data_IF_043033958738
#
_entry.id   IF_043033958738
#
_cell.length_a   1.000
_cell.length_b   1.000
_cell.length_c   1.000
_cell.angle_alpha   90.00
_cell.angle_beta   90.00
_cell.angle_gamma   90.00
#
_symmetry.space_group_name_H-M   'P 1'
#
loop_
_entity.id
_entity.type
_entity.pdbx_description
1 polymer ?
#
# COMPACT_ATOMS: atom_id res chain seq x y z
N UNK A 1 -13.77 3.89 7.35
CA UNK A 1 -13.35 4.22 6.42
C UNK A 1 -13.67 6.04 6.14
N UNK A 2 -12.89 6.96 5.75
CA UNK A 2 -13.63 7.91 5.27
C UNK A 2 -14.21 7.88 3.62
N UNK A 3 -15.26 8.14 3.26
CA UNK A 3 -15.85 8.29 1.81
C UNK A 3 -14.94 9.46 1.00
N UNK A 4 -15.10 9.05 -0.30
CA UNK A 4 -14.09 10.15 -1.03
C UNK A 4 -14.93 11.53 -1.10
N UNK A 5 -16.25 11.63 -0.77
CA UNK A 5 -17.06 12.72 -0.08
C UNK A 5 -16.44 13.74 0.55
N UNK A 6 -15.95 12.39 1.65
CA UNK A 6 -15.36 13.42 2.93
C UNK A 6 -14.30 13.82 2.35
N UNK A 7 -13.22 13.01 1.61
CA UNK A 7 -11.92 13.38 1.84
C UNK A 7 -12.23 14.40 1.17
N UNK A 8 -12.83 14.53 -0.14
CA UNK A 8 -12.91 15.69 -0.79
C UNK A 8 -13.53 17.05 0.09
N UNK A 9 -14.02 17.17 1.25
CA UNK A 9 -13.80 18.16 1.86
C UNK A 9 -13.17 18.37 3.08
N UNK A 10 -12.58 17.63 3.19
CA UNK A 10 -11.37 17.50 4.00
C UNK A 10 -9.85 18.22 3.50
N UNK A 11 -9.91 17.56 2.07
CA UNK A 11 -9.13 18.46 1.02
C UNK A 11 -8.94 19.84 1.21
N UNK A 12 -10.05 20.85 1.52
CA UNK A 12 -10.43 22.31 1.53
C UNK A 12 -10.14 22.42 2.68
N UNK A 13 -9.68 21.92 4.10
CA UNK A 13 -9.83 21.84 5.27
C UNK A 13 -8.74 22.66 5.59
N UNK A 14 -8.15 23.90 6.29
CA UNK A 14 -7.28 24.43 6.74
C UNK A 14 -6.43 23.60 7.86
N UNK A 15 -5.29 23.50 8.14
CA UNK A 15 -4.73 22.74 8.92
C UNK A 15 -3.13 23.49 9.31
N UNK A 16 -3.07 23.63 10.61
CA UNK A 16 -1.78 24.48 11.34
C UNK A 16 -0.40 23.93 11.20
N UNK A 17 0.85 24.21 10.49
CA UNK A 17 1.97 23.55 10.61
C UNK A 17 2.70 23.45 9.96
N UNK A 18 3.72 22.88 9.69
CA UNK A 18 4.45 23.54 8.59
C UNK A 18 4.21 22.44 7.67
N UNK A 19 3.92 23.23 6.31
CA UNK A 19 3.79 22.46 4.92
C UNK A 19 4.42 21.04 4.77
N UNK A 20 3.55 19.73 4.29
CA UNK A 20 4.30 18.48 3.92
C UNK A 20 4.03 18.59 2.77
N UNK A 21 5.21 18.31 1.67
CA UNK A 21 4.70 18.54 0.41
C UNK A 21 5.24 16.99 -0.29
N UNK A 22 4.01 16.78 -1.11
CA UNK A 22 3.67 15.61 -1.78
C UNK A 22 3.50 16.06 -3.56
N UNK A 23 4.21 14.73 -4.48
CA UNK A 23 4.26 15.07 -5.60
C UNK A 23 4.05 13.89 -5.96
N UNK A 24 2.65 13.86 -7.12
CA UNK A 24 2.27 12.91 -7.63
C UNK A 24 2.25 12.57 -8.75
N UNK A 25 3.10 11.68 -9.73
CA UNK A 25 3.28 11.58 -11.00
C UNK A 25 2.84 10.11 -10.99
N UNK A 26 1.74 10.32 -12.60
CA UNK A 26 1.26 9.18 -13.32
C UNK A 26 1.08 9.33 -14.32
N UNK A 27 0.60 7.68 -14.80
CA UNK A 27 0.69 7.98 -16.72
C UNK A 27 -0.80 7.69 -16.90
N UNK A 28 -1.61 7.78 -15.90
CA UNK A 28 -3.39 7.75 -16.03
C UNK A 28 -3.80 9.29 -15.11
N UNK A 29 -5.10 8.96 -15.36
CA UNK A 29 -5.85 10.32 -14.47
C UNK A 29 -5.52 10.33 -12.92
N UNK A 30 -5.09 10.96 -12.27
CA UNK A 30 -4.50 10.91 -11.03
C UNK A 30 -5.28 12.02 -9.88
N UNK A 31 -6.12 12.84 -10.60
CA UNK A 31 -6.76 14.00 -9.85
C UNK A 31 -7.66 13.65 -8.71
N UNK A 32 -8.11 12.19 -8.76
CA UNK A 32 -9.05 12.03 -7.50
C UNK A 32 -8.12 11.36 -6.49
N UNK A 33 -6.92 10.62 -6.60
CA UNK A 33 -6.26 9.94 -6.41
C UNK A 33 -5.77 10.86 -5.37
N UNK A 34 -4.74 12.60 -6.17
CA UNK A 34 -4.46 13.05 -5.29
C UNK A 34 -5.47 13.87 -4.23
N UNK A 35 -6.09 14.25 -4.68
CA UNK A 35 -7.39 14.61 -3.72
C UNK A 35 -7.87 14.04 -2.43
N UNK A 36 -7.53 12.65 -2.68
CA UNK A 36 -7.81 11.68 -1.92
C UNK A 36 -6.72 11.70 -0.87
N UNK A 37 -5.75 11.76 -1.17
CA UNK A 37 -4.19 11.51 -0.10
C UNK A 37 -4.54 13.17 0.23
N UNK A 38 -4.56 13.85 -0.03
CA UNK A 38 -4.82 15.63 0.40
C UNK A 38 -5.64 15.58 1.67
N UNK A 39 -7.03 14.93 1.27
CA UNK A 39 -7.80 14.83 2.04
C UNK A 39 -7.54 13.76 3.61
N UNK A 40 -6.97 12.56 3.35
CA UNK A 40 -6.63 11.84 4.16
C UNK A 40 -5.61 12.16 5.31
N UNK A 41 -4.54 12.96 4.63
CA UNK A 41 -3.50 13.55 5.19
C UNK A 41 -3.82 14.91 6.00
N UNK A 42 -5.05 15.65 5.56
CA UNK A 42 -5.19 16.94 6.30
C UNK A 42 -6.38 15.93 7.37
N UNK A 43 -6.60 15.05 7.51
CA UNK A 43 -7.52 14.50 8.58
C UNK A 43 -6.85 13.74 9.29
N UNK A 44 -5.01 13.92 8.98
CA UNK A 44 -4.35 13.16 10.12
C UNK A 44 -3.74 14.37 11.37
N UNK A 45 -4.48 15.55 10.61
CA UNK A 45 -3.41 16.52 11.16
C UNK A 45 -2.00 17.26 10.13
N UNK A 46 -2.14 16.93 9.02
CA UNK A 46 -1.16 17.03 8.09
C UNK A 46 -1.76 18.40 7.31
N UNK A 47 -0.47 19.65 7.76
CA UNK A 47 -1.07 20.59 6.36
C UNK A 47 -0.13 20.17 5.15
N UNK A 48 -0.93 19.50 4.55
CA UNK A 48 -0.48 18.86 2.96
C UNK A 48 -0.99 19.55 1.28
N UNK A 49 0.31 19.97 0.93
CA UNK A 49 0.09 20.54 -0.50
C UNK A 49 1.05 19.26 -1.17
N UNK A 50 -0.16 18.63 -2.28
CA UNK A 50 -0.19 18.00 -3.11
C UNK A 50 0.06 17.81 -4.27
N UNK A 51 1.31 18.45 -4.87
CA UNK A 51 0.87 18.80 -6.85
C UNK A 51 0.72 17.35 -7.10
N UNK A 52 -0.41 17.93 -8.20
CA UNK A 52 -1.05 16.57 -8.95
C UNK A 52 -0.03 16.80 -10.43
N UNK A 53 0.57 16.41 -10.85
CA UNK A 53 1.11 17.02 -12.33
C UNK A 53 0.50 16.42 -13.85
N UNK A 54 0.38 16.73 -14.64
CA UNK A 54 -0.59 16.56 -16.03
C UNK A 54 -0.27 15.36 -16.25
N UNK A 55 -1.65 14.17 -16.84
CA UNK A 55 -1.36 13.04 -17.15
C UNK A 55 -0.20 12.85 -18.03
N UNK A 56 0.62 11.20 -18.10
CA UNK A 56 1.44 10.80 -18.80
C UNK A 56 2.52 11.45 -19.07
N UNK A 57 3.01 12.53 -17.67
CA UNK A 57 4.51 13.19 -17.79
C UNK A 57 5.60 13.15 -16.73
N UNK A 58 5.35 11.52 -16.53
CA UNK A 58 6.61 10.98 -15.29
C UNK A 58 7.81 11.65 -16.20
N UNK A 59 8.13 11.50 -16.99
CA UNK A 59 9.59 11.10 -17.84
C UNK A 59 9.92 12.61 -17.95
N UNK A 60 9.44 13.71 -18.52
CA UNK A 60 9.10 15.00 -18.46
C UNK A 60 9.27 15.55 -17.45
N UNK A 61 8.35 15.23 -16.31
CA UNK A 61 8.76 15.68 -14.97
C UNK A 61 10.37 15.01 -14.24
N UNK A 62 10.80 14.14 -14.81
CA UNK A 62 11.44 13.46 -13.85
C UNK A 62 13.38 13.47 -14.83
N UNK A 63 13.09 14.03 -15.94
CA UNK A 63 14.85 14.62 -16.69
C UNK A 63 14.35 16.28 -16.69
N UNK A 64 13.44 16.92 -16.36
CA UNK A 64 13.65 18.04 -16.12
C UNK A 64 13.98 18.87 -14.88
N UNK A 65 15.29 19.21 -14.66
CA UNK A 65 15.56 19.43 -13.33
C UNK A 65 14.72 20.58 -12.87
N UNK A 66 14.17 21.64 -13.84
CA UNK A 66 13.75 22.73 -13.73
C UNK A 66 12.02 22.22 -13.54
N UNK A 67 11.89 21.65 -13.76
CA UNK A 67 9.85 20.92 -13.21
C UNK A 67 9.45 21.55 -12.16
N UNK A 68 8.02 20.80 -12.04
CA UNK A 68 7.01 21.46 -11.02
C UNK A 68 7.70 20.79 -10.43
N UNK A 69 7.88 19.59 -10.44
CA UNK A 69 8.09 18.01 -8.92
C UNK A 69 9.56 19.13 -8.46
N UNK A 70 10.45 19.38 -9.04
CA UNK A 70 12.17 19.55 -8.45
C UNK A 70 11.86 21.34 -8.14
N UNK A 71 11.04 21.81 -8.32
CA UNK A 71 10.50 23.27 -7.48
C UNK A 71 9.73 23.17 -6.79
N UNK A 72 8.62 22.26 -6.48
CA UNK A 72 7.91 22.12 -5.31
C UNK A 72 8.70 21.41 -4.30
N UNK A 73 10.17 20.78 -4.23
CA UNK A 73 10.83 20.65 -3.43
C UNK A 73 10.00 19.43 -2.69
N UNK A 74 9.67 18.21 -2.91
CA UNK A 74 8.76 17.31 -2.37
C UNK A 74 9.40 16.55 -1.49
N UNK A 75 8.48 16.31 0.20
CA UNK A 75 9.26 15.34 0.94
C UNK A 75 9.10 13.83 0.53
N UNK A 76 7.88 13.88 -0.50
CA UNK A 76 7.78 12.69 -0.98
C UNK A 76 7.32 12.65 -2.30
N UNK A 77 7.40 11.43 -3.35
CA UNK A 77 7.15 11.29 -4.63
C UNK A 77 6.62 10.22 -4.51
N UNK A 78 5.20 10.14 -5.01
CA UNK A 78 4.27 9.08 -5.32
C UNK A 78 4.82 8.95 -6.91
N UNK A 79 4.89 7.46 -7.35
CA UNK A 79 4.73 6.87 -8.77
C UNK A 79 3.61 6.28 -8.92
N UNK A 80 2.90 6.82 -9.32
CA UNK A 80 1.45 5.99 -10.01
C UNK A 80 1.77 5.28 -11.57
N UNK A 81 1.81 4.57 -11.61
CA UNK A 81 2.09 3.46 -13.14
C UNK A 81 0.75 2.53 -12.85
N UNK A 82 -0.17 2.80 -13.95
CA UNK A 82 -1.11 1.82 -14.06
C UNK A 82 -1.40 0.60 -14.49
N UNK A 83 -1.76 -0.67 -14.20
CA UNK A 83 -1.44 -1.78 -15.30
C UNK A 83 -1.90 -2.01 -15.89
N UNK A 84 -3.04 -1.07 -16.69
CA UNK A 84 -3.65 -0.68 -17.52
C UNK A 84 -2.65 -0.09 -18.88
N UNK A 85 -1.99 0.56 -18.37
CA UNK A 85 -0.95 1.58 -19.59
C UNK A 85 -0.05 0.37 -19.83
N UNK A 86 0.26 -0.48 -18.59
CA UNK A 86 2.09 -1.33 -18.95
C UNK A 86 0.78 -2.36 -20.01
N UNK A 87 -0.05 -2.67 -19.61
CA UNK A 87 -0.84 -3.45 -20.77
C UNK A 87 -0.80 -3.49 -21.70
N UNK A 88 -1.53 -2.12 -22.15
CA UNK A 88 -1.27 -1.47 -23.96
C UNK A 88 0.24 -1.64 -24.23
N UNK A 89 1.15 -1.09 -23.29
CA UNK A 89 2.73 -1.10 -23.95
C UNK A 89 3.33 -2.22 -24.28
N UNK A 90 2.59 -3.46 -23.37
CA UNK A 90 2.66 -4.57 -23.64
C UNK A 90 2.36 -5.05 -24.71
N UNK A 91 1.01 -5.08 -25.36
CA UNK A 91 0.45 -5.72 -26.29
C UNK A 91 0.93 -5.13 -27.62
N UNK A 92 1.51 -3.54 -27.72
CA UNK A 92 2.11 -3.22 -28.95
C UNK A 92 3.63 -4.10 -29.50
N UNK A 93 3.84 -4.43 -27.85
CA UNK A 93 5.47 -4.77 -28.23
C UNK A 93 5.43 -6.59 -28.88
N UNK A 94 6.51 -6.66 -29.85
CA UNK A 94 6.59 -8.06 -30.48
C UNK A 94 6.97 -9.22 -29.82
N UNK A 95 6.29 -10.01 -29.91
CA UNK A 95 5.92 -11.65 -29.55
C UNK A 95 7.37 -12.07 -28.44
N UNK A 96 8.43 -11.88 -29.21
CA UNK A 96 9.85 -12.31 -28.88
C UNK A 96 10.01 -11.74 -27.44
N UNK A 97 9.82 -10.38 -27.69
CA UNK A 97 10.10 -9.31 -26.67
C UNK A 97 9.60 -9.44 -25.40
N UNK A 98 8.35 -10.08 -25.09
CA UNK A 98 7.39 -9.88 -24.03
C UNK A 98 8.09 -11.01 -22.99
N UNK A 99 8.93 -11.65 -23.22
CA UNK A 99 9.41 -12.61 -22.52
C UNK A 99 10.32 -11.75 -21.13
N UNK A 100 10.87 -10.79 -22.08
CA UNK A 100 12.14 -9.75 -21.01
C UNK A 100 11.68 -8.59 -20.93
N UNK A 101 10.10 -8.48 -21.02
CA UNK A 101 9.16 -7.43 -20.62
C UNK A 101 9.54 -6.71 -19.06
N UNK A 102 9.42 -7.84 -17.90
CA UNK A 102 9.29 -7.75 -16.63
C UNK A 102 10.81 -6.71 -16.39
N UNK A 103 11.14 -7.74 -16.98
CA UNK A 103 13.06 -7.14 -16.65
C UNK A 103 13.43 -5.71 -17.03
N UNK A 104 12.91 -5.25 -18.59
CA UNK A 104 13.12 -4.18 -18.98
C UNK A 104 12.32 -3.47 -17.95
N UNK A 105 11.05 -3.52 -17.70
CA UNK A 105 10.02 -2.61 -17.46
C UNK A 105 10.57 -2.13 -15.93
N UNK A 106 10.96 -3.03 -15.30
CA UNK A 106 11.72 -2.96 -13.90
C UNK A 106 13.41 -2.01 -14.35
N UNK A 107 14.05 -2.13 -15.26
CA UNK A 107 15.05 -1.11 -15.25
C UNK A 107 14.47 0.09 -15.49
N UNK A 108 13.49 0.34 -16.24
CA UNK A 108 12.95 1.67 -16.51
C UNK A 108 12.14 2.38 -15.34
N UNK A 109 11.59 1.53 -14.36
CA UNK A 109 11.29 2.40 -13.27
C UNK A 109 12.53 2.44 -12.01
N UNK A 110 12.99 1.88 -11.73
CA UNK A 110 14.64 1.47 -11.17
C UNK A 110 15.62 3.11 -11.53
N UNK A 111 15.28 3.38 -12.88
CA UNK A 111 15.66 4.86 -13.12
C UNK A 111 14.83 5.79 -13.29
N UNK A 112 13.47 5.75 -13.00
CA UNK A 112 12.69 6.93 -12.06
C UNK A 112 13.16 6.96 -10.59
N UNK A 113 13.42 5.36 -9.73
CA UNK A 113 14.05 5.91 -8.80
C UNK A 113 15.59 6.67 -8.45
N UNK A 114 16.25 6.27 -9.52
CA UNK A 114 17.63 7.21 -9.77
C UNK A 114 17.75 8.68 -9.48
N UNK A 115 16.53 8.88 -10.52
CA UNK A 115 16.85 10.56 -10.99
C UNK A 115 16.06 11.07 -9.78
N UNK A 116 15.13 10.61 -9.15
CA UNK A 116 14.34 11.30 -8.18
C UNK A 116 15.24 11.37 -7.34
N UNK A 117 15.89 10.63 -6.68
CA UNK A 117 17.43 10.06 -5.76
C UNK A 117 18.41 11.11 -5.86
N UNK A 118 18.81 11.18 -7.36
CA UNK A 118 19.89 12.40 -7.46
C UNK A 118 19.64 13.62 -7.55
N UNK A 119 18.38 14.13 -7.41
CA UNK A 119 17.67 15.42 -7.76
C UNK A 119 17.02 16.06 -6.55
N UNK A 120 16.51 15.26 -5.57
CA UNK A 120 16.23 15.10 -4.49
C UNK A 120 15.86 14.29 -3.14
N UNK A 121 16.04 14.96 -2.23
CA UNK A 121 15.87 13.96 -0.60
C UNK A 121 14.68 13.54 -0.45
N UNK A 122 13.81 13.21 -1.39
CA UNK A 122 12.62 12.56 -1.27
C UNK A 122 12.43 11.47 -0.96
N UNK A 123 11.30 10.63 0.10
CA UNK A 123 11.09 9.31 -0.52
C UNK A 123 10.23 8.63 -1.10
N UNK A 124 10.20 8.26 -2.16
CA UNK A 124 9.84 7.69 -3.13
C UNK A 124 8.71 6.18 -2.58
N UNK A 125 7.31 6.76 -3.08
CA UNK A 125 6.40 5.91 -2.98
C UNK A 125 5.82 4.75 -4.25
N UNK A 126 6.31 3.94 -4.14
CA UNK A 126 6.42 3.46 -5.97
C UNK A 126 5.22 2.66 -5.54
N UNK A 127 3.78 2.54 -6.33
CA UNK A 127 2.92 1.57 -6.33
C UNK A 127 3.26 0.09 -7.08
N UNK A 128 2.80 -0.87 -6.77
CA UNK A 128 3.01 -1.77 -7.33
C UNK A 128 1.89 -2.03 -8.29
N UNK A 129 1.42 -3.63 -9.40
CA UNK A 129 0.78 -3.11 -10.13
C UNK A 129 -0.08 -5.09 -9.79
N UNK A 130 -1.34 -4.23 -10.28
CA UNK A 130 -2.75 -5.02 -10.01
C UNK A 130 -2.68 -5.94 -11.04
N UNK A 131 -3.38 -6.94 -10.93
CA UNK A 131 -3.68 -8.28 -12.35
C UNK A 131 -4.78 -8.08 -13.02
N UNK A 132 -4.70 -7.71 -14.50
CA UNK A 132 -5.36 -8.18 -15.44
C UNK A 132 -5.68 -9.08 -15.68
N UNK A 133 -6.53 -9.96 -15.84
CA UNK A 133 -6.78 -11.55 -16.60
C UNK A 133 -7.22 -11.44 -18.17
N UNK A 134 -6.34 -11.04 -18.89
CA UNK A 134 -6.65 -10.84 -20.35
C UNK A 134 -7.23 -11.97 -20.90
N UNK A 135 -7.41 -13.19 -19.92
CA UNK A 135 -7.45 -14.35 -20.67
C UNK A 135 -7.12 -15.26 -21.94
N UNK A 136 -6.21 -14.34 -22.64
CA UNK A 136 -5.31 -14.76 -23.78
C UNK A 136 -4.95 -16.44 -23.56
N UNK A 137 -4.41 -16.87 -22.50
CA UNK A 137 -4.13 -18.23 -22.33
C UNK A 137 -4.14 -19.04 -21.61
N UNK A 138 -5.95 -18.79 -21.13
CA UNK A 138 -6.61 -19.01 -20.19
C UNK A 138 -5.75 -19.61 -18.78
N UNK A 139 -6.32 -20.73 -17.98
CA UNK A 139 -5.52 -21.26 -17.06
C UNK A 139 -3.65 -21.38 -17.20
N UNK A 140 -3.39 -21.08 -18.62
CA UNK A 140 -2.18 -21.52 -19.00
C UNK A 140 -1.31 -19.95 -19.02
N UNK A 141 -2.04 -19.12 -18.57
CA UNK A 141 -1.42 -18.12 -18.46
C UNK A 141 -0.20 -18.48 -17.56
N UNK A 142 -0.10 -18.33 -16.13
CA UNK A 142 0.56 -18.41 -15.19
C UNK A 142 1.84 -19.18 -15.67
N UNK A 143 2.18 -20.28 -16.71
CA UNK A 143 3.51 -21.28 -17.56
C UNK A 143 3.36 -20.78 -18.82
N UNK A 144 2.98 -19.66 -19.11
CA UNK A 144 3.69 -19.24 -20.54
C UNK A 144 4.31 -17.78 -20.02
N UNK A 145 5.62 -17.63 -20.22
CA UNK A 145 6.14 -16.38 -19.90
C UNK A 145 6.25 -15.12 -20.68
N UNK A 146 5.67 -15.13 -21.61
CA UNK A 146 5.33 -14.45 -22.82
C UNK A 146 3.83 -14.01 -22.15
N UNK A 147 3.11 -14.54 -21.64
CA UNK A 147 1.96 -13.95 -21.67
C UNK A 147 2.02 -12.75 -20.21
N UNK A 148 0.87 -12.28 -20.47
CA UNK A 148 1.04 -10.54 -19.53
C UNK A 148 1.19 -10.87 -18.21
N UNK A 149 -0.05 -12.28 -17.19
CA UNK A 149 -0.29 -12.33 -16.14
C UNK A 149 1.32 -12.82 -15.47
N UNK A 150 2.34 -13.50 -16.36
CA UNK A 150 3.49 -13.85 -16.23
C UNK A 150 4.16 -13.23 -16.05
N UNK A 151 4.57 -11.41 -16.64
CA UNK A 151 5.20 -10.88 -16.94
C UNK A 151 5.13 -9.69 -15.83
N UNK A 152 3.53 -9.52 -15.07
CA UNK A 152 3.67 -8.56 -14.24
C UNK A 152 3.72 -8.98 -13.16
N UNK A 153 3.69 -10.62 -12.65
CA UNK A 153 4.20 -11.28 -11.50
C UNK A 153 5.41 -11.37 -11.22
N UNK A 154 5.94 -11.28 -12.33
CA UNK A 154 7.27 -11.13 -12.20
C UNK A 154 8.36 -10.21 -11.54
N UNK A 155 7.17 -8.84 -12.73
CA UNK A 155 7.57 -7.85 -12.64
C UNK A 155 7.62 -7.43 -10.66
N UNK A 156 6.41 -7.60 -10.50
CA UNK A 156 5.68 -7.45 -8.89
C UNK A 156 7.10 -7.73 -8.13
N UNK A 157 7.68 -8.66 -8.52
CA UNK A 157 8.56 -9.58 -7.49
C UNK A 157 10.13 -8.96 -7.53
N UNK A 158 10.26 -8.41 -8.85
CA UNK A 158 11.42 -7.88 -9.22
C UNK A 158 11.73 -6.67 -8.14
N UNK A 159 10.21 -6.04 -8.76
CA UNK A 159 10.32 -4.70 -8.06
C UNK A 159 10.39 -4.35 -6.44
N UNK A 160 10.06 -5.46 -5.65
CA UNK A 160 10.00 -5.57 -4.51
C UNK A 160 11.59 -5.64 -3.89
N UNK A 161 12.07 -6.89 -4.92
CA UNK A 161 13.64 -7.03 -4.41
C UNK A 161 14.29 -5.87 -4.38
N UNK A 162 14.56 -4.73 -5.78
CA UNK A 162 14.64 -4.00 -5.70
C UNK A 162 14.59 -2.34 -4.64
N UNK A 163 13.43 -2.38 -4.13
CA UNK A 163 12.69 -2.00 -3.11
C UNK A 163 13.47 -2.38 -2.01
N UNK A 164 13.85 -3.55 -1.81
CA UNK A 164 14.71 -4.35 -0.51
C UNK A 164 15.76 -3.79 -0.32
N UNK A 165 16.44 -3.07 -1.16
CA UNK A 165 17.56 -2.68 -1.13
C UNK A 165 17.72 -1.30 -1.19
N UNK A 166 16.91 -0.30 -1.30
CA UNK A 166 16.82 1.12 -1.23
C UNK A 166 16.06 1.21 0.26
N UNK A 167 16.63 2.47 0.71
CA UNK A 167 16.11 3.17 2.18
C UNK A 167 15.36 3.61 1.80
N UNK A 168 14.97 4.66 0.91
CA UNK A 168 14.26 6.22 0.18
C UNK A 168 12.68 5.39 -0.67
N UNK A 169 12.90 4.04 -0.84
CA UNK A 169 11.86 3.39 -2.13
C UNK A 169 10.86 2.89 -1.03
N UNK A 170 9.82 2.99 -1.35
CA UNK A 170 8.64 1.78 -0.22
C UNK A 170 7.43 1.57 -1.38
N UNK A 171 7.30 0.50 -1.22
CA UNK A 171 5.86 -0.01 -1.23
C UNK A 171 4.22 0.51 -0.97
N UNK A 172 3.74 0.71 -2.42
CA UNK A 172 2.04 1.23 -2.05
C UNK A 172 1.48 -0.58 -2.32
N UNK A 173 0.86 -0.98 -2.10
CA UNK A 173 1.07 -2.44 -2.26
C UNK A 173 -0.60 -2.16 -3.31
N UNK A 174 -1.03 -2.42 -4.03
CA UNK A 174 -2.19 -1.96 -4.48
C UNK A 174 -2.63 -3.55 -4.97
N UNK A 175 -2.12 -4.29 -5.40
CA UNK A 175 -2.76 -5.42 -5.13
C UNK A 175 -3.13 -6.18 -4.34
N UNK A 176 -2.65 -5.85 -3.17
CA UNK A 176 -3.21 -6.31 -2.02
C UNK A 176 -4.77 -5.42 -1.38
N UNK A 177 -4.85 -4.24 -2.12
CA UNK A 177 -5.56 -3.56 -1.96
C UNK A 177 -7.08 -3.96 -3.13
N UNK A 178 -6.70 -4.33 -4.05
CA UNK A 178 -7.49 -5.02 -5.16
C UNK A 178 -8.10 -6.50 -4.61
N UNK A 179 -7.35 -7.00 -4.14
CA UNK A 179 -7.64 -8.60 -3.73
C UNK A 179 -8.45 -8.76 -2.80
N UNK A 180 -8.71 -7.52 -1.61
CA UNK A 180 -9.29 -7.02 -0.43
C UNK A 180 -10.26 -6.59 -0.94
N UNK A 181 -11.06 -5.48 -1.76
CA UNK A 181 -12.04 -4.99 -2.81
C UNK A 181 -12.57 -5.64 -3.27
N UNK A 182 -12.10 -7.05 -4.40
CA UNK A 182 -12.44 -7.38 -5.51
C UNK A 182 -12.46 -6.78 -6.53
N UNK A 183 -11.70 -7.54 -7.63
CA UNK A 183 -11.64 -6.79 -9.47
C UNK A 183 -12.97 -5.79 -8.95
N UNK A 184 -13.95 -6.41 -9.55
CA UNK A 184 -15.50 -5.29 -10.03
C UNK A 184 -15.67 -4.13 -8.84
N UNK A 185 -15.15 -3.97 -7.81
CA UNK A 185 -15.47 -2.54 -6.56
C UNK A 185 -13.66 -1.96 -7.44
N UNK A 186 -12.49 -2.34 -7.82
CA UNK A 186 -11.75 -2.14 -7.57
C UNK A 186 -11.78 -1.20 -8.44
N UNK A 187 -11.74 -1.84 -10.19
CA UNK A 187 -11.75 -1.76 -11.22
C UNK A 187 -13.27 -1.54 -11.91
N UNK A 188 -13.13 0.02 -13.16
CA UNK A 188 -14.34 -0.38 -13.96
C UNK A 188 -13.70 0.32 -15.56
N UNK A 189 -14.30 -0.73 -16.18
CA UNK A 189 -13.58 -0.38 -18.10
C UNK A 189 -14.51 0.94 -18.13
N UNK A 190 -15.39 1.26 -18.20
CA UNK A 190 -15.82 2.17 -18.40
C UNK A 190 -15.37 3.07 -17.71
N UNK A 191 -14.57 4.05 -16.54
CA UNK A 191 -14.33 5.01 -16.00
C UNK A 191 -12.59 4.71 -16.75
N UNK A 192 -12.00 3.86 -16.75
CA UNK A 192 -10.86 3.44 -17.32
C UNK A 192 -10.91 4.06 -19.01
N UNK A 193 -11.78 3.79 -19.68
CA UNK A 193 -11.91 4.53 -21.26
C UNK A 193 -12.18 5.91 -21.64
N UNK A 194 -13.33 6.43 -20.11
CA UNK A 194 -13.52 7.81 -20.90
C UNK A 194 -13.20 8.78 -20.05
N UNK A 195 -12.37 8.22 -18.70
CA UNK A 195 -11.47 8.99 -17.92
C UNK A 195 -10.38 8.72 -17.35
N UNK A 196 -9.89 7.69 -18.05
CA UNK A 196 -8.19 7.46 -17.99
C UNK A 196 -8.12 7.05 -16.57
N UNK A 197 -8.79 6.46 -15.51
CA UNK A 197 -9.31 6.34 -14.21
C UNK A 197 -8.93 4.83 -14.31
N UNK A 198 -7.47 4.22 -13.76
CA UNK A 198 -7.42 3.39 -13.58
C UNK A 198 -7.73 2.47 -12.34
N UNK A 199 -8.58 2.79 -11.18
CA UNK A 199 -9.57 2.47 -9.73
C UNK A 199 -10.86 3.42 -10.18
N UNK A 200 -11.37 2.28 -9.24
CA UNK A 200 -13.33 3.31 -9.18
C UNK A 200 -12.83 4.52 -7.69
N UNK A 201 -13.83 4.94 -8.20
CA UNK A 201 -14.01 6.31 -6.55
C UNK A 201 -14.38 5.84 -5.12
N UNK A 202 -14.90 4.20 -5.25
CA UNK A 202 -14.37 3.69 -4.20
C UNK A 202 -13.50 3.15 -3.21
N UNK A 203 -12.36 3.01 -4.49
CA UNK A 203 -11.05 2.09 -4.14
C UNK A 203 -10.14 3.46 -3.58
N UNK A 204 -9.92 5.15 -4.43
CA UNK A 204 -9.46 5.80 -3.94
C UNK A 204 -9.47 5.89 -2.24
N UNK A 205 -10.20 5.82 -1.18
CA UNK A 205 -10.18 6.28 -0.14
C UNK A 205 -9.20 4.65 0.39
N UNK A 206 -9.41 3.84 0.03
CA UNK A 206 -8.61 2.94 0.34
C UNK A 206 -7.10 3.07 0.39
N UNK A 207 -6.96 3.57 -1.00
CA UNK A 207 -5.70 3.78 -1.70
C UNK A 207 -4.89 5.22 -0.66
N UNK A 208 -5.95 5.84 -0.65
CA UNK A 208 -5.33 7.25 -0.15
C UNK A 208 -5.04 7.28 1.20
N UNK A 209 -5.61 6.08 2.22
CA UNK A 209 -5.51 5.55 3.78
C UNK A 209 -3.92 5.53 3.94
N UNK A 210 -4.03 3.96 2.72
CA UNK A 210 -2.77 3.40 2.61
C UNK A 210 -1.09 4.30 2.34
N UNK A 211 -1.33 5.05 1.43
CA UNK A 211 -0.40 6.32 1.51
C UNK A 211 -0.24 7.42 2.23
N UNK A 212 -0.86 7.38 2.93
CA UNK A 212 -0.70 8.39 4.32
C UNK A 212 -0.74 7.48 5.53
N UNK A 213 -0.74 6.30 5.56
CA UNK A 213 -0.37 5.19 7.01
C UNK A 213 1.37 5.34 6.60
N UNK A 214 1.88 4.97 5.04
CA UNK A 214 3.27 5.03 4.62
C UNK A 214 3.91 6.60 5.00
N UNK A 215 3.14 7.59 5.13
CA UNK A 215 3.68 9.19 5.16
C UNK A 215 3.79 9.16 7.02
N UNK A 216 2.85 8.35 7.55
CA UNK A 216 2.74 8.84 9.00
C UNK A 216 3.93 7.90 9.73
N UNK A 217 4.63 6.88 8.95
CA UNK A 217 5.67 6.58 9.77
C UNK A 217 6.79 7.07 9.46
N UNK A 218 6.81 7.58 7.88
CA UNK A 218 8.49 8.72 7.64
C UNK A 218 8.22 10.20 8.59
N UNK A 219 6.83 10.46 8.75
CA UNK A 219 7.03 11.74 10.20
C UNK A 219 7.20 10.19 11.33
N UNK A 220 7.45 9.61 12.01
CA UNK A 220 8.05 8.71 13.04
C UNK A 220 6.53 8.46 13.95
N UNK A 221 5.40 8.40 13.02
CA UNK A 221 3.93 8.39 13.62
C UNK A 221 3.53 6.46 13.41
N UNK A 222 4.24 6.06 14.27
CA UNK A 222 4.01 4.40 14.57
C UNK A 222 3.60 3.54 15.97
N UNK A 223 2.41 2.66 16.31
CA UNK A 223 2.28 2.09 17.40
C UNK A 223 3.44 1.41 17.66
N UNK A 224 4.22 1.67 19.15
CA UNK A 224 5.37 0.75 19.43
C UNK A 224 4.92 -0.13 20.47
N UNK A 225 3.78 -0.25 20.99
CA UNK A 225 3.14 -1.26 22.05
C UNK A 225 1.90 -1.37 21.64
N UNK A 226 1.81 -2.50 22.28
CA UNK A 226 -0.09 -2.91 22.43
C UNK A 226 -0.23 -3.54 23.66
N UNK A 227 -1.13 -3.09 24.55
CA UNK A 227 -1.65 -3.35 25.64
C UNK A 227 -2.97 -4.49 25.13
N UNK A 228 -2.61 -6.01 26.06
CA UNK A 228 -3.99 -6.75 25.93
C UNK A 228 -4.57 -7.18 27.09
N UNK A 229 -5.87 -7.37 26.72
CA UNK A 229 -6.40 -8.12 28.38
C UNK A 229 -6.31 -9.49 27.83
N UNK A 230 -6.81 -10.41 28.87
CA UNK A 230 -6.60 -11.87 28.29
C UNK A 230 -7.66 -12.81 28.62
N UNK A 231 -9.04 -12.15 29.05
CA UNK A 231 -10.14 -13.05 29.34
C UNK A 231 -10.70 -13.21 27.73
N UNK A 232 -11.16 -13.92 27.23
CA UNK A 232 -11.72 -13.71 25.81
C UNK A 232 -11.37 -13.04 24.94
N UNK A 233 -9.71 -12.77 25.25
CA UNK A 233 -8.77 -12.05 24.53
C UNK A 233 -7.78 -12.96 23.47
N UNK A 234 -7.01 -13.35 24.95
CA UNK A 234 -5.71 -14.51 24.49
C UNK A 234 -6.07 -15.48 24.69
N UNK A 235 -7.13 -15.80 25.43
CA UNK A 235 -7.76 -17.43 25.46
C UNK A 235 -9.29 -17.31 25.59
N UNK A 236 -10.02 -18.23 25.48
CA UNK A 236 -11.34 -17.90 25.34
C UNK A 236 -11.92 -18.04 27.02
N UNK A 237 -12.63 -18.05 27.95
CA UNK A 237 -13.21 -18.18 29.00
C UNK A 237 -12.59 -17.15 30.41
N UNK A 238 -12.73 -17.49 31.24
CA UNK A 238 -12.11 -16.39 32.41
C UNK A 238 -11.62 -17.58 33.22
N UNK A 239 -10.17 -16.94 33.19
CA UNK A 239 -9.52 -17.92 33.98
C UNK A 239 -9.25 -18.04 35.66
N UNK A 240 -9.86 -16.64 35.75
CA UNK A 240 -10.89 -16.59 37.51
C UNK A 240 -11.59 -17.42 38.13
N UNK A 241 -12.28 -17.83 36.94
CA UNK A 241 -13.86 -18.64 37.03
C UNK A 241 -13.50 -20.05 36.57
N UNK A 242 -13.03 -20.13 35.33
CA UNK A 242 -13.09 -21.62 34.50
C UNK A 242 -11.49 -22.35 35.22
N UNK A 243 -10.52 -21.77 35.62
CA UNK A 243 -9.21 -22.07 36.19
C UNK A 243 -8.49 -22.63 35.05
N UNK A 244 -7.14 -23.01 34.54
CA UNK A 244 -6.75 -23.32 33.99
C UNK A 244 -7.05 -24.13 32.95
N UNK A 245 -7.39 -25.58 33.46
CA UNK A 245 -8.73 -26.47 32.82
C UNK A 245 -9.44 -26.27 31.64
N UNK A 246 -10.14 -24.79 32.35
CA UNK A 246 -11.56 -24.58 31.69
C UNK A 246 -10.85 -23.50 30.63
N UNK A 247 -9.86 -22.81 30.49
CA UNK A 247 -9.96 -21.62 29.31
C UNK A 247 -9.76 -22.77 28.07
N UNK A 248 -10.21 -21.92 26.90
CA UNK A 248 -10.37 -22.51 25.56
C UNK A 248 -8.93 -21.73 24.09
N UNK A 249 -7.99 -22.79 24.57
CA UNK A 249 -6.79 -22.78 23.66
C UNK A 249 -5.99 -23.67 23.33
N UNK A 250 -5.15 -23.68 22.42
CA UNK A 250 -4.77 -24.83 21.35
C UNK A 250 -5.21 -25.17 20.61
N UNK A 251 -5.18 -26.49 19.81
CA UNK A 251 -5.22 -26.37 18.18
C UNK A 251 -6.63 -27.06 17.85
N UNK A 252 -7.77 -26.75 19.08
CA UNK A 252 -9.18 -27.51 18.82
C UNK A 252 -10.27 -26.18 18.90
N UNK A 253 -10.98 -26.47 18.22
CA UNK A 253 -12.27 -25.35 17.74
C UNK A 253 -11.87 -24.11 17.95
N UNK A 254 -12.49 -23.47 18.72
CA UNK A 254 -12.36 -22.54 19.29
C UNK A 254 -10.72 -21.72 20.11
N UNK A 255 -10.14 -22.69 20.96
CA UNK A 255 -9.09 -22.58 21.19
C UNK A 255 -7.77 -22.40 20.10
N UNK A 256 -8.47 -23.00 19.41
CA UNK A 256 -7.11 -22.88 17.87
C UNK A 256 -7.41 -20.72 17.18
N UNK A 257 -8.19 -20.32 17.25
CA UNK A 257 -8.18 -18.63 16.67
C UNK A 257 -7.85 -18.22 17.58
N UNK A 258 -7.27 -18.37 19.03
CA UNK A 258 -6.77 -17.88 20.13
C UNK A 258 -5.65 -18.31 20.26
N UNK A 259 -5.03 -19.20 19.67
CA UNK A 259 -3.36 -19.66 19.53
C UNK A 259 -2.78 -18.78 17.80
N UNK A 260 -3.77 -18.88 17.14
CA UNK A 260 -3.46 -18.46 16.06
C UNK A 260 -3.17 -16.61 16.40
N UNK A 261 -4.00 -15.83 16.97
CA UNK A 261 -3.91 -14.74 17.44
C UNK A 261 -2.43 -14.30 18.14
N UNK A 262 -2.19 -15.46 19.29
CA UNK A 262 -1.00 -15.17 19.91
C UNK A 262 0.20 -15.39 19.35
N UNK A 263 0.28 -16.56 18.26
CA UNK A 263 1.22 -16.89 17.28
C UNK A 263 1.37 -15.49 16.42
N UNK A 264 0.36 -14.10 16.24
CA UNK A 264 0.60 -13.37 15.13
C UNK A 264 0.82 -12.15 15.98
N UNK A 265 0.88 -12.11 17.39
CA UNK A 265 1.23 -11.05 18.80
C UNK A 265 3.02 -11.60 18.78
N UNK A 266 3.14 -12.65 18.87
CA UNK A 266 4.58 -13.18 18.41
C UNK A 266 5.61 -12.12 17.76
N UNK A 267 4.88 -12.77 16.18
CA UNK A 267 5.26 -12.18 15.54
C UNK A 267 5.59 -10.44 15.44
N UNK A 268 4.90 -9.57 16.26
CA UNK A 268 4.54 -8.35 15.98
C UNK A 268 5.89 -8.05 17.21
N UNK A 269 6.27 -8.94 18.04
CA UNK A 269 7.04 -8.56 19.33
C UNK A 269 8.24 -9.18 18.60
N UNK A 270 8.64 -9.80 17.97
CA UNK A 270 10.19 -10.51 17.03
C UNK A 270 10.61 -8.89 15.85
N UNK A 271 9.23 -8.15 15.50
CA UNK A 271 9.49 -6.83 14.84
C UNK A 271 9.71 -5.79 15.66
N UNK A 272 9.91 -6.11 17.39
CA UNK A 272 9.86 -4.89 17.94
C UNK A 272 8.93 -3.85 18.81
N UNK A 273 7.67 -4.58 18.48
CA UNK A 273 6.61 -3.82 18.92
C UNK A 273 6.22 -3.92 20.54
N UNK A 274 6.30 -3.40 21.38
CA UNK A 274 6.12 -4.16 22.65
C UNK A 274 4.96 -4.98 22.98
N UNK A 275 4.56 -6.09 23.86
CA UNK A 275 3.45 -6.51 23.79
C UNK A 275 3.34 -6.25 25.78
N UNK A 276 2.06 -5.84 25.98
CA UNK A 276 1.69 -5.65 27.19
C UNK A 276 0.32 -6.31 27.42
N UNK A 277 0.41 -6.85 29.13
CA UNK A 277 -1.02 -7.30 29.69
C UNK A 277 -1.67 -6.41 30.82
N UNK A 278 -2.82 -6.07 30.38
CA UNK A 278 -3.58 -5.73 31.24
C UNK A 278 -5.13 -6.20 31.97
N UNK A 279 -4.87 -6.97 32.96
CA UNK A 279 -5.97 -7.62 33.09
C UNK A 279 -6.70 -7.33 34.70
N UNK A 280 -8.36 -7.51 34.93
CA UNK A 280 -8.67 -7.84 35.99
C UNK A 280 -8.20 -9.24 36.90
N UNK A 281 -7.88 -9.97 36.61
CA UNK A 281 -7.43 -11.08 37.28
C UNK A 281 -6.00 -10.55 38.06
N UNK A 282 -6.16 -11.38 39.16
CA UNK A 282 -5.12 -11.77 40.21
C UNK A 282 -3.82 -11.74 39.05
N UNK A 283 -2.40 -11.26 39.62
CA UNK A 283 -1.10 -11.86 38.81
C UNK A 283 -1.09 -13.21 38.77
N UNK A 284 -1.05 -13.78 39.99
CA UNK A 284 -0.86 -15.13 40.13
C UNK A 284 -1.55 -15.99 39.32
N UNK A 285 -2.97 -16.11 39.49
CA UNK A 285 -3.93 -16.33 38.67
C UNK A 285 -3.43 -16.29 36.84
N UNK A 286 -3.65 -14.30 36.64
CA UNK A 286 -2.99 -14.80 34.96
C UNK A 286 -1.95 -15.04 34.74
N UNK A 287 -0.92 -15.07 35.38
CA UNK A 287 0.32 -16.22 34.77
C UNK A 287 0.23 -17.41 34.78
N UNK A 288 -0.88 -18.63 35.44
CA UNK A 288 -0.98 -19.49 35.31
C UNK A 288 -0.33 -20.14 33.63
N UNK A 289 -1.55 -19.36 32.90
CA UNK A 289 -1.17 -20.08 31.36
C UNK A 289 0.42 -19.68 30.17
N UNK A 290 0.92 -19.28 31.18
CA UNK A 290 2.20 -18.67 30.24
C UNK A 290 3.52 -19.51 31.30
#
# INVERSE_FOLDING_TARGET
MLTFRELKKLAKSEVEGPEYKVAVLGNVATQFFSLGIKGYLKSEGINANVLDTDYNQIDAQLLDTDSETYKLNPDVVILYIATDKIYEEFLDLNVVLRESFAEDYCKKIVNYWNLISNNSNSKIIQTNFTEIDDRAFGNYSAKVKDSFIFQIRKLNYLLEEKMSERKNVFALDLLSIQIRMGLNQFYDNVLYYNAKMAVTMDAVPYIAKNVTDIIKTFRGSFKKGIILDLDNTLWGGVIGDDGLGGIEIGELKRGHVFSDFQRWLKSLKDRGILLCVCSKNNEDTAKEPF
#
